data_IF_909573342486
#
_entry.id   IF_909573342486
#
_cell.length_a   1.000
_cell.length_b   1.000
_cell.length_c   1.000
_cell.angle_alpha   90.00
_cell.angle_beta   90.00
_cell.angle_gamma   90.00
#
_symmetry.space_group_name_H-M   'P 1'
#
loop_
_entity.id
_entity.type
_entity.pdbx_description
1 polymer ?
#
# COMPACT_ATOMS: atom_id res chain seq x y z
N UNK A 1 34.43 -17.39 31.98
CA UNK A 1 33.92 -15.26 32.31
C UNK A 1 34.17 -14.63 30.90
N UNK A 2 34.73 -15.19 29.79
CA UNK A 2 34.49 -14.13 28.66
C UNK A 2 33.37 -14.28 27.97
N UNK A 3 32.50 -15.55 28.03
CA UNK A 3 31.40 -15.18 26.84
C UNK A 3 30.27 -14.62 27.52
N UNK A 4 30.45 -14.18 28.96
CA UNK A 4 29.35 -13.47 29.56
C UNK A 4 29.66 -12.26 29.31
N UNK A 5 30.43 -11.45 29.49
CA UNK A 5 31.51 -10.37 29.47
C UNK A 5 30.81 -9.91 27.79
N UNK A 6 31.32 -10.42 26.88
CA UNK A 6 31.02 -10.35 25.70
C UNK A 6 29.25 -10.11 25.08
N UNK A 7 28.38 -11.14 26.10
CA UNK A 7 26.69 -10.85 26.19
C UNK A 7 26.50 -10.06 26.03
N UNK A 8 27.00 -9.71 27.14
CA UNK A 8 26.20 -7.77 28.19
C UNK A 8 26.71 -6.89 27.29
N UNK A 9 27.80 -6.28 26.87
CA UNK A 9 28.20 -5.48 25.58
C UNK A 9 27.36 -5.50 24.51
N UNK A 10 27.08 -6.62 23.86
CA UNK A 10 26.22 -6.83 22.77
C UNK A 10 24.96 -6.20 23.21
N UNK A 11 24.30 -6.43 24.12
CA UNK A 11 23.10 -6.02 24.39
C UNK A 11 22.83 -3.86 24.78
N UNK A 12 23.83 -4.04 25.13
CA UNK A 12 23.93 -2.47 25.39
C UNK A 12 24.08 -1.66 24.29
N UNK A 13 24.99 -2.23 23.25
CA UNK A 13 25.01 -1.27 21.98
C UNK A 13 23.66 -1.42 21.12
N UNK A 14 22.90 -3.34 21.05
CA UNK A 14 22.00 -2.68 20.66
C UNK A 14 20.50 -2.17 21.28
N UNK A 15 20.76 -1.87 22.34
CA UNK A 15 19.97 -1.24 23.47
C UNK A 15 19.89 0.64 23.05
N UNK A 16 21.28 0.89 22.92
CA UNK A 16 22.23 2.43 22.35
C UNK A 16 21.62 2.63 20.92
N UNK A 17 21.38 1.33 20.22
CA UNK A 17 21.20 1.70 18.62
C UNK A 17 19.54 1.94 18.62
N UNK A 18 18.93 0.93 19.33
CA UNK A 18 17.39 1.56 19.33
C UNK A 18 16.60 2.82 19.27
N UNK A 19 17.69 3.07 20.68
CA UNK A 19 16.85 4.57 21.53
C UNK A 19 16.96 5.26 20.78
N UNK A 20 18.45 5.49 19.71
CA UNK A 20 19.34 6.78 18.81
C UNK A 20 18.40 6.48 17.31
N UNK A 21 17.80 5.29 17.18
CA UNK A 21 16.91 5.40 16.00
C UNK A 21 15.52 5.78 15.95
N UNK A 22 15.05 6.11 17.02
CA UNK A 22 13.66 6.02 17.76
C UNK A 22 13.98 7.99 18.23
N UNK A 23 15.06 8.28 17.93
CA UNK A 23 15.50 9.84 18.30
C UNK A 23 15.33 9.66 19.80
N UNK A 24 15.14 8.98 20.69
CA UNK A 24 15.06 9.18 22.45
C UNK A 24 16.71 9.85 22.71
N UNK A 25 17.62 9.18 21.56
CA UNK A 25 19.46 9.47 22.37
C UNK A 25 19.93 10.53 20.91
N UNK A 26 20.71 11.77 21.75
CA UNK A 26 21.51 11.98 20.49
C UNK A 26 22.58 11.40 20.48
N UNK A 27 23.43 11.68 19.22
CA UNK A 27 24.59 10.92 18.33
C UNK A 27 25.78 11.92 19.94
N UNK A 28 25.66 12.41 20.73
CA UNK A 28 26.16 13.22 21.75
C UNK A 28 26.00 12.26 22.84
N UNK A 29 24.76 11.89 23.19
CA UNK A 29 24.38 10.76 24.61
C UNK A 29 24.82 9.77 24.13
N UNK A 30 25.14 9.08 22.97
CA UNK A 30 25.34 7.35 22.92
C UNK A 30 26.64 8.00 22.87
N UNK A 31 27.89 8.36 22.57
CA UNK A 31 29.02 8.86 22.08
C UNK A 31 29.69 9.40 23.89
N UNK A 32 28.82 9.93 24.76
CA UNK A 32 28.96 10.26 26.11
C UNK A 32 29.04 8.37 26.75
N UNK A 33 27.75 7.56 26.47
CA UNK A 33 27.50 5.83 27.47
C UNK A 33 28.52 5.40 27.04
N UNK A 34 29.27 5.45 25.45
CA UNK A 34 30.69 4.31 24.93
C UNK A 34 32.02 5.00 25.52
N UNK A 35 31.71 6.29 25.82
CA UNK A 35 33.16 6.88 26.07
C UNK A 35 34.18 7.13 25.11
N UNK A 36 33.41 7.02 23.65
CA UNK A 36 34.20 7.70 22.49
C UNK A 36 33.81 9.23 21.57
N UNK A 37 34.32 8.79 20.84
CA UNK A 37 33.60 10.39 19.75
C UNK A 37 32.71 10.02 18.97
N UNK A 38 31.91 10.75 18.66
CA UNK A 38 30.22 10.68 17.90
C UNK A 38 30.77 9.63 16.48
N UNK A 39 31.19 9.87 15.86
CA UNK A 39 31.22 9.44 14.54
C UNK A 39 31.87 7.55 15.13
N UNK A 40 33.28 7.32 16.03
CA UNK A 40 33.17 6.25 16.74
C UNK A 40 31.72 5.60 17.35
N UNK A 41 31.10 6.37 17.89
CA UNK A 41 29.86 5.93 18.75
C UNK A 41 28.79 5.67 17.92
N UNK A 42 28.68 6.07 16.51
CA UNK A 42 27.54 5.64 15.71
C UNK A 42 28.04 4.85 14.66
N UNK A 43 29.52 4.26 14.29
CA UNK A 43 30.01 2.92 13.96
C UNK A 43 30.11 2.03 14.64
N UNK A 44 30.48 1.91 15.96
CA UNK A 44 30.12 0.82 17.32
C UNK A 44 28.66 0.67 17.31
N UNK A 45 27.92 1.30 16.82
CA UNK A 45 26.44 1.12 17.06
C UNK A 45 25.67 0.70 15.58
N UNK A 46 26.63 0.29 14.45
CA UNK A 46 26.09 0.08 13.16
C UNK A 46 25.30 1.32 12.76
N UNK A 47 24.88 2.53 12.95
CA UNK A 47 24.01 3.63 12.18
C UNK A 47 24.61 4.01 11.44
N UNK A 48 25.90 4.11 11.22
CA UNK A 48 27.06 4.83 10.32
C UNK A 48 26.01 4.70 8.26
N UNK A 49 25.92 2.95 8.34
CA UNK A 49 25.54 2.84 6.81
C UNK A 49 23.87 3.06 6.81
N UNK A 50 23.53 3.11 7.70
CA UNK A 50 22.26 3.59 7.82
C UNK A 50 21.47 5.61 7.58
N UNK A 51 22.66 5.76 8.54
CA UNK A 51 22.72 7.56 7.83
C UNK A 51 23.10 7.63 6.30
N UNK A 52 23.80 6.61 6.00
CA UNK A 52 24.24 6.98 4.08
C UNK A 52 22.67 6.20 3.26
N UNK A 53 21.93 5.10 4.25
CA UNK A 53 20.96 4.75 3.35
C UNK A 53 19.46 5.97 3.49
N UNK A 54 19.56 6.67 4.35
CA UNK A 54 18.44 7.46 5.02
C UNK A 54 18.58 9.04 4.70
N UNK A 55 19.42 9.31 4.14
CA UNK A 55 19.86 11.00 4.00
C UNK A 55 19.33 10.97 2.26
N UNK A 56 18.26 10.77 1.77
CA UNK A 56 17.52 11.74 0.82
C UNK A 56 17.15 13.13 1.50
N UNK A 57 18.11 13.90 0.44
CA UNK A 57 17.72 15.82 0.92
C UNK A 57 16.28 15.70 0.35
N UNK A 58 15.47 16.98 1.31
CA UNK A 58 14.41 17.24 1.03
C UNK A 58 13.96 17.55 -0.34
N UNK A 59 15.24 18.12 -0.50
CA UNK A 59 15.18 18.81 -2.00
C UNK A 59 15.57 17.10 -3.37
N UNK A 60 15.94 16.45 -2.61
CA UNK A 60 16.11 15.25 -3.40
C UNK A 60 14.84 14.39 -3.16
N UNK A 61 14.29 14.58 -2.25
CA UNK A 61 12.51 13.73 -1.72
C UNK A 61 11.77 14.48 -3.04
N UNK A 62 11.70 15.54 -3.13
CA UNK A 62 11.25 16.77 -3.43
C UNK A 62 11.57 16.54 -5.02
N UNK A 63 12.85 16.81 -5.62
CA UNK A 63 13.17 16.24 -7.07
C UNK A 63 12.49 14.72 -7.47
N UNK A 64 12.74 13.62 -6.79
CA UNK A 64 11.62 12.33 -7.05
C UNK A 64 10.40 12.42 -6.98
N UNK A 65 9.83 13.34 -6.19
CA UNK A 65 8.69 13.25 -6.74
C UNK A 65 8.72 14.41 -8.20
N UNK A 66 9.30 15.41 -8.44
CA UNK A 66 9.28 15.99 -9.02
C UNK A 66 9.62 15.41 -10.63
N UNK A 67 10.80 14.18 -10.38
CA UNK A 67 11.40 13.36 -11.09
C UNK A 67 10.27 12.47 -12.25
N UNK A 68 9.60 11.39 -11.10
CA UNK A 68 8.61 10.95 -11.04
C UNK A 68 8.53 9.79 -12.27
N UNK A 69 9.87 9.74 -12.68
CA UNK A 69 10.08 8.50 -13.85
C UNK A 69 9.64 7.24 -13.72
N UNK A 70 8.83 6.85 -12.38
CA UNK A 70 8.64 5.85 -12.07
C UNK A 70 7.37 5.37 -12.66
N UNK A 71 6.47 6.59 -12.90
CA UNK A 71 5.12 7.28 -12.96
C UNK A 71 4.79 7.74 -14.68
N UNK A 72 6.05 8.15 -15.21
CA UNK A 72 6.01 8.70 -16.36
C UNK A 72 5.16 9.98 -16.81
N UNK A 73 5.41 10.56 -15.65
CA UNK A 73 4.59 12.13 -15.79
C UNK A 73 3.07 12.28 -15.42
N UNK A 74 2.75 11.02 -15.15
CA UNK A 74 1.60 10.55 -14.69
C UNK A 74 1.31 10.73 -12.79
N UNK A 75 0.06 11.51 -12.21
CA UNK A 75 -0.47 11.05 -10.94
C UNK A 75 -1.62 10.55 -10.97
N UNK A 76 -1.01 9.77 -9.32
CA UNK A 76 -2.49 9.06 -8.62
C UNK A 76 -3.22 10.23 -8.45
N UNK A 77 -4.95 9.80 -8.56
CA UNK A 77 -5.83 10.60 -8.05
C UNK A 77 -6.23 9.76 -6.86
N UNK A 78 -5.96 10.33 -5.41
CA UNK A 78 -5.59 9.39 -4.02
C UNK A 78 -7.43 9.04 -4.14
N UNK A 79 -7.99 10.01 -4.20
CA UNK A 79 -9.49 9.76 -3.92
C UNK A 79 -10.33 8.58 -4.72
N UNK A 80 -9.76 9.04 -6.16
CA UNK A 80 -10.67 7.99 -7.16
C UNK A 80 -9.81 6.31 -6.68
N UNK A 81 -8.34 6.40 -6.20
CA UNK A 81 -8.00 5.49 -5.40
C UNK A 81 -8.48 4.43 -4.87
N UNK A 82 -9.01 5.48 -3.53
CA UNK A 82 -9.99 5.21 -2.30
C UNK A 82 -11.56 4.45 -3.18
N UNK A 83 -11.83 4.92 -3.95
CA UNK A 83 -13.28 4.98 -4.30
C UNK A 83 -13.03 2.81 -4.91
N UNK A 84 -12.12 3.06 -5.65
CA UNK A 84 -12.05 1.71 -6.15
C UNK A 84 -11.40 0.63 -5.03
N UNK A 85 -11.61 1.03 -3.77
CA UNK A 85 -10.64 0.33 -3.06
C UNK A 85 -12.08 -0.05 -2.13
N UNK A 86 -12.94 1.21 -1.96
CA UNK A 86 -14.39 0.86 -1.79
C UNK A 86 -15.43 0.09 -2.31
N UNK A 87 -15.48 0.48 -3.79
CA UNK A 87 -15.84 -0.18 -4.38
C UNK A 87 -15.51 -2.14 -4.75
N UNK A 88 -14.15 -2.40 -4.44
CA UNK A 88 -13.60 -3.50 -4.72
C UNK A 88 -13.91 -4.46 -2.87
N UNK A 89 -13.59 -3.26 -1.57
CA UNK A 89 -14.36 -3.97 -0.72
C UNK A 89 -15.96 -4.56 -0.62
N UNK A 90 -16.61 -3.43 -1.12
CA UNK A 90 -18.15 -4.14 -0.75
C UNK A 90 -18.56 -5.05 -1.61
N UNK A 91 -18.03 -4.92 -3.07
CA UNK A 91 -17.67 -6.26 -3.98
C UNK A 91 -16.68 -7.51 -3.31
N UNK A 92 -16.67 -7.47 -2.69
CA UNK A 92 -16.03 -8.72 -2.14
C UNK A 92 -16.91 -9.21 -0.69
N UNK A 93 -17.45 -8.29 -0.06
CA UNK A 93 -18.48 -8.60 0.91
C UNK A 93 -19.62 -9.20 -0.07
N UNK A 94 -20.16 -8.72 -1.23
CA UNK A 94 -21.50 -9.38 -1.47
C UNK A 94 -20.99 -10.62 -1.99
N UNK A 95 -19.60 -10.65 -2.99
CA UNK A 95 -19.32 -12.16 -3.17
C UNK A 95 -19.49 -13.09 -2.00
N UNK A 96 -19.40 -12.88 -0.86
CA UNK A 96 -19.42 -13.97 0.27
C UNK A 96 -20.66 -13.96 0.89
N UNK A 97 -21.50 -12.96 0.21
CA UNK A 97 -22.89 -13.06 0.85
C UNK A 97 -24.07 -13.88 -0.04
N UNK A 98 -23.64 -13.44 -1.72
CA UNK A 98 -24.38 -13.89 -2.84
C UNK A 98 -23.27 -15.28 -3.57
N UNK A 99 -24.19 -16.58 -3.17
CA UNK A 99 -23.71 -17.50 -3.92
C UNK A 99 -23.78 -17.86 -5.12
N UNK A 100 -24.53 -16.42 -5.79
CA UNK A 100 -24.85 -17.06 -7.50
C UNK A 100 -23.47 -16.15 -8.67
N UNK A 101 -22.70 -15.22 -7.04
CA UNK A 101 -21.46 -14.75 -7.76
C UNK A 101 -20.27 -16.21 -8.17
N UNK A 102 -19.77 -16.47 -9.17
CA UNK A 102 -18.51 -17.48 -9.78
C UNK A 102 -17.73 -16.24 -9.52
N UNK A 103 -16.73 -15.51 -9.44
CA UNK A 103 -15.92 -14.83 -9.63
C UNK A 103 -15.66 -13.24 -9.59
N UNK A 104 -15.08 -12.56 -8.76
CA UNK A 104 -14.36 -11.47 -8.95
C UNK A 104 -13.14 -11.13 -9.21
N UNK A 105 -12.65 -10.26 -10.44
CA UNK A 105 -11.37 -9.83 -11.35
C UNK A 105 -11.00 -8.40 -11.01
N UNK A 106 -9.78 -7.85 -11.25
CA UNK A 106 -9.79 -6.70 -11.15
C UNK A 106 -8.65 -6.58 -12.35
N UNK A 107 -8.84 -5.56 -12.89
CA UNK A 107 -7.56 -4.29 -13.83
C UNK A 107 -7.00 -3.45 -12.74
N UNK A 108 -6.13 -3.84 -11.85
CA UNK A 108 -5.54 -2.99 -11.01
C UNK A 108 -5.02 -1.97 -11.61
N UNK A 109 -5.59 -0.89 -10.72
CA UNK A 109 -4.72 0.86 -11.04
C UNK A 109 -3.18 1.09 -11.39
N UNK A 110 -2.76 1.52 -12.40
CA UNK A 110 -1.47 0.96 -12.90
C UNK A 110 -1.47 2.03 -14.23
N UNK A 111 0.27 2.75 -14.11
CA UNK A 111 0.34 4.04 -14.89
C UNK A 111 -0.06 3.86 -16.17
N UNK A 112 0.05 2.80 -17.01
CA UNK A 112 -0.02 2.83 -18.13
C UNK A 112 -1.70 3.01 -18.53
N UNK A 113 -2.61 2.60 -18.01
CA UNK A 113 -4.21 3.10 -18.46
C UNK A 113 -4.90 4.06 -16.57
N UNK A 114 -5.56 5.13 -17.71
CA UNK A 114 -6.27 5.78 -17.11
C UNK A 114 -7.43 5.48 -15.73
N UNK A 115 -7.62 4.19 -16.20
CA UNK A 115 -9.26 3.52 -15.46
C UNK A 115 -8.23 2.34 -15.23
N UNK A 116 -9.26 1.94 -13.73
CA UNK A 116 -9.27 0.61 -13.08
C UNK A 116 -10.46 -0.34 -13.28
N UNK A 117 -10.94 -0.98 -13.21
CA UNK A 117 -11.90 -2.11 -13.38
C UNK A 117 -11.91 -3.07 -12.78
N UNK A 118 -13.12 -3.29 -12.15
CA UNK A 118 -13.11 -4.27 -11.49
C UNK A 118 -14.48 -4.96 -11.67
N UNK A 119 -14.31 -6.56 -11.77
CA UNK A 119 -15.14 -7.29 -12.51
C UNK A 119 -16.01 -8.62 -11.72
N UNK A 120 -17.23 -8.93 -11.90
CA UNK A 120 -18.55 -9.65 -11.36
C UNK A 120 -18.96 -10.13 -12.05
N UNK A 121 -18.24 -11.40 -12.07
CA UNK A 121 -19.41 -12.42 -12.57
C UNK A 121 -20.41 -13.54 -12.16
N UNK A 122 -21.18 -13.82 -12.59
CA UNK A 122 -22.26 -14.17 -11.86
C UNK A 122 -23.15 -15.41 -12.92
N UNK A 123 -23.57 -15.87 -12.14
CA UNK A 123 -24.41 -17.29 -13.34
C UNK A 123 -25.55 -15.96 -14.20
N UNK A 124 -26.11 -16.53 -14.97
CA UNK A 124 -26.90 -16.10 -16.19
C UNK A 124 -28.38 -15.96 -15.74
N UNK A 125 -28.51 -16.75 -14.56
CA UNK A 125 -29.81 -16.86 -14.09
C UNK A 125 -29.44 -17.00 -12.38
N UNK A 126 -28.94 -15.87 -12.40
CA UNK A 126 -28.96 -15.55 -10.77
C UNK A 126 -30.54 -14.60 -10.33
N UNK A 127 -30.47 -15.31 -9.33
CA UNK A 127 -31.37 -14.71 -8.44
C UNK A 127 -30.98 -13.82 -6.68
N UNK A 128 -31.21 -12.73 -7.19
CA UNK A 128 -30.75 -11.79 -6.13
C UNK A 128 -31.75 -11.37 -4.96
N UNK A 129 -31.92 -11.90 -4.22
CA UNK A 129 -32.85 -11.84 -2.70
C UNK A 129 -32.81 -9.85 -2.60
N UNK A 130 -33.80 -8.99 -1.72
CA UNK A 130 -33.32 -7.93 -1.20
C UNK A 130 -32.58 -7.52 -0.97
N UNK A 131 -31.92 -8.10 -0.27
CA UNK A 131 -30.83 -7.32 0.51
C UNK A 131 -29.69 -7.12 -0.70
N UNK A 132 -28.99 -8.75 -1.32
CA UNK A 132 -28.42 -8.60 -2.05
C UNK A 132 -28.47 -7.52 -3.06
N UNK A 133 -30.20 -7.68 -3.53
CA UNK A 133 -30.54 -6.54 -4.62
C UNK A 133 -30.15 -5.33 -4.37
N UNK A 134 -30.76 -4.97 -2.69
CA UNK A 134 -29.52 -3.59 -2.34
C UNK A 134 -28.64 -3.09 -2.07
N UNK A 135 -27.87 -4.00 -1.75
CA UNK A 135 -26.28 -4.11 -1.75
C UNK A 135 -26.07 -3.99 -2.89
N UNK A 136 -25.98 -4.52 -4.41
CA UNK A 136 -25.58 -4.80 -5.24
C UNK A 136 -25.81 -3.34 -6.16
N UNK A 137 -27.01 -2.94 -5.89
CA UNK A 137 -27.50 -1.31 -6.33
C UNK A 137 -26.96 -0.05 -6.01
N UNK A 138 -26.64 -0.29 -4.34
CA UNK A 138 -25.03 0.72 -3.53
C UNK A 138 -24.08 0.63 -4.35
N UNK A 139 -23.77 -0.22 -4.94
CA UNK A 139 -22.22 -0.76 -5.72
C UNK A 139 -22.28 0.03 -6.59
N UNK A 140 -22.87 -0.33 -7.53
CA UNK A 140 -23.60 0.37 -8.58
C UNK A 140 -23.35 1.94 -8.82
N UNK A 141 -23.61 2.16 -7.99
CA UNK A 141 -24.03 3.47 -7.77
C UNK A 141 -22.67 4.47 -7.27
N UNK A 142 -21.95 3.72 -7.02
CA UNK A 142 -20.29 4.65 -6.76
C UNK A 142 -19.78 4.44 -7.52
N UNK A 143 -19.57 3.65 -8.81
CA UNK A 143 -19.12 3.90 -9.70
C UNK A 143 -19.08 5.14 -10.92
N UNK A 144 -17.87 5.19 -11.68
CA UNK A 144 -18.04 6.35 -12.47
C UNK A 144 -18.78 5.88 -13.85
N UNK A 145 -18.69 4.95 -14.32
CA UNK A 145 -19.47 3.63 -15.43
C UNK A 145 -19.80 2.07 -14.71
N UNK A 146 -20.89 1.39 -14.87
CA UNK A 146 -21.19 0.66 -15.08
C UNK A 146 -21.42 -0.11 -16.71
N UNK A 147 -20.80 -1.22 -17.13
CA UNK A 147 -21.38 -2.04 -18.23
C UNK A 147 -21.53 -3.45 -17.36
N UNK A 148 -22.81 -4.08 -18.31
CA UNK A 148 -23.39 -5.54 -18.05
C UNK A 148 -23.26 -6.03 -19.50
N UNK A 149 -22.10 -7.46 -19.68
CA UNK A 149 -21.56 -8.18 -20.97
C UNK A 149 -22.10 -8.83 -20.47
N UNK A 150 -22.88 -10.29 -21.40
CA UNK A 150 -22.56 -11.60 -21.74
C UNK A 150 -21.16 -12.11 -22.17
N UNK A 151 -20.86 -12.54 -20.92
CA UNK A 151 -19.51 -13.85 -20.92
C UNK A 151 -19.35 -15.23 -21.61
N UNK A 152 -18.63 -15.16 -21.56
CA UNK A 152 -18.36 -16.84 -22.82
C UNK A 152 -18.89 -17.66 -21.45
N UNK A 153 -19.44 -18.85 -21.37
CA UNK A 153 -19.73 -19.96 -20.49
C UNK A 153 -21.00 -19.64 -19.52
N UNK A 154 -21.47 -18.63 -20.19
CA UNK A 154 -23.04 -18.82 -19.62
C UNK A 154 -22.94 -17.84 -17.70
N UNK A 155 -21.88 -16.96 -18.14
CA UNK A 155 -21.75 -16.13 -16.68
C UNK A 155 -22.79 -14.43 -17.30
N UNK A 156 -22.51 -14.03 -16.79
CA UNK A 156 -22.91 -12.26 -16.68
C UNK A 156 -22.28 -11.11 -16.11
N UNK A 157 -21.15 -10.96 -16.66
CA UNK A 157 -19.77 -9.89 -16.32
C UNK A 157 -20.28 -8.72 -16.16
N UNK A 158 -20.04 -8.07 -14.95
CA UNK A 158 -21.03 -6.71 -14.11
C UNK A 158 -19.78 -6.31 -14.26
N UNK A 159 -19.21 -5.24 -14.86
CA UNK A 159 -17.79 -3.74 -14.85
C UNK A 159 -18.10 -2.37 -14.54
N UNK A 160 -17.35 -2.44 -13.38
CA UNK A 160 -17.44 -1.44 -12.19
C UNK A 160 -16.34 -0.71 -12.71
N UNK A 161 -16.25 0.66 -13.06
CA UNK A 161 -15.06 1.07 -13.89
C UNK A 161 -15.16 2.66 -13.04
N UNK A 162 -14.11 3.15 -12.50
CA UNK A 162 -13.62 4.23 -11.99
C UNK A 162 -12.64 4.87 -13.13
N UNK A 163 -13.28 6.30 -13.49
CA UNK A 163 -12.51 6.33 -14.37
C UNK A 163 -11.03 7.56 -13.84
N UNK A 164 -10.02 7.59 -14.26
CA UNK A 164 -9.06 8.73 -14.13
C UNK A 164 -8.45 8.87 -13.33
N UNK A 165 -8.21 7.20 -12.37
CA UNK A 165 -7.29 7.09 -11.30
C UNK A 165 -5.86 7.19 -11.46
N UNK A 166 -5.31 7.30 -13.19
CA UNK A 166 -4.23 7.98 -13.39
C UNK A 166 -4.25 9.77 -14.25
N UNK A 167 -3.90 10.89 -13.71
CA UNK A 167 -4.19 11.74 -14.55
C UNK A 167 -2.95 11.89 -15.32
N UNK A 168 -2.27 12.80 -16.31
CA UNK A 168 -1.46 14.06 -16.49
C UNK A 168 -0.81 15.00 -16.18
#
# INVERSE_FOLDING_TARGET
MKKIQKFTENCVKEALRLDYLAGELSATDVARRLNCSEEEALERIGVTELRRTLAYSTEEIEAMYQRNENFNGKRADFDKLRLFQDIKADLTEFLQRCGDVQRLEEIKPNQYEKNAVLFLDMNTLSTLNREETVMLAAIMGKADRMVVSAHTGGCIRLSFCVENVWID
#
